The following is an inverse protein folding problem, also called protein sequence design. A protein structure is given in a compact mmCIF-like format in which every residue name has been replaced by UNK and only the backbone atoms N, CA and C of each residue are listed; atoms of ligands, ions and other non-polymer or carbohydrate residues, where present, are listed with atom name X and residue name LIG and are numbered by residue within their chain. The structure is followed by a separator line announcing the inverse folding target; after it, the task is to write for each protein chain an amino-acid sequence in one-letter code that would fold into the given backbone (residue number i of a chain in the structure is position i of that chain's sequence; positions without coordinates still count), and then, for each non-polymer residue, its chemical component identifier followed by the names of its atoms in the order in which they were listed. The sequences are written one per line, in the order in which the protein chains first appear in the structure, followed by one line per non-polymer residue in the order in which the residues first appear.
data_IF_725540163281
#
_entry.id   IF_725540163281
#
_cell.length_a   1.000
_cell.length_b   1.000
_cell.length_c   1.000
_cell.angle_alpha   90.00
_cell.angle_beta   90.00
_cell.angle_gamma   90.00
#
_symmetry.space_group_name_H-M   'P 1'
#
loop_
_entity.id
_entity.type
_entity.pdbx_description
1 polymer ?
#
# COMPACT_ATOMS: atom_id res chain seq x y z
N UNK A 1 2.94 13.34 -11.11
CA UNK A 1 1.81 13.52 -10.68
C UNK A 1 1.70 11.98 -9.52
N UNK A 2 1.14 12.09 -8.60
CA UNK A 2 1.35 10.97 -8.32
C UNK A 2 0.03 9.93 -8.64
N UNK A 3 0.09 8.69 -8.58
CA UNK A 3 -1.18 7.89 -9.21
C UNK A 3 -2.31 8.17 -8.08
N UNK A 4 -2.42 8.13 -7.15
CA UNK A 4 -3.52 8.43 -6.33
C UNK A 4 -4.36 9.77 -7.22
N UNK A 5 -3.98 10.58 -7.45
CA UNK A 5 -3.67 12.05 -7.90
C UNK A 5 -4.72 11.78 -9.66
N UNK A 6 -4.25 10.87 -10.11
CA UNK A 6 -4.80 10.57 -11.42
C UNK A 6 -5.74 9.78 -11.36
N UNK A 7 -6.15 8.65 -10.23
CA UNK A 7 -7.08 8.38 -10.26
C UNK A 7 -8.23 9.13 -9.41
N UNK A 8 -7.81 9.59 -8.75
CA UNK A 8 -9.20 10.41 -7.92
C UNK A 8 -9.62 11.50 -9.26
N UNK A 9 -9.09 12.43 -10.25
CA UNK A 9 -8.95 12.95 -11.10
C UNK A 9 -9.92 12.45 -11.88
N UNK A 10 -10.04 11.21 -12.58
CA UNK A 10 -10.09 10.27 -13.34
C UNK A 10 -11.54 9.59 -13.30
N UNK A 11 -11.87 9.14 -11.35
CA UNK A 11 -13.30 8.41 -11.26
C UNK A 11 -14.16 10.27 -10.66
N UNK A 12 -13.68 11.50 -10.73
CA UNK A 12 -14.06 12.66 -10.22
C UNK A 12 -14.54 12.83 -9.03
N UNK A 13 -13.29 11.75 -7.97
CA UNK A 13 -13.31 12.47 -6.47
C UNK A 13 -12.28 12.89 -5.59
N UNK A 14 -12.74 13.40 -4.20
CA UNK A 14 -11.48 14.62 -4.13
C UNK A 14 -10.89 13.98 -3.19
N UNK A 15 -9.39 14.17 -3.40
CA UNK A 15 -7.96 13.55 -2.93
C UNK A 15 -7.66 13.86 -1.42
N UNK A 16 -7.70 13.61 -0.48
CA UNK A 16 -6.73 13.59 1.00
C UNK A 16 -5.82 12.31 0.73
N UNK A 17 -4.27 12.89 0.60
CA UNK A 17 -3.28 12.56 0.54
C UNK A 17 -2.43 12.44 1.72
N UNK A 18 -2.42 11.06 2.54
CA UNK A 18 -1.38 11.13 3.68
C UNK A 18 -0.49 10.17 3.50
N UNK A 19 0.20 10.07 2.19
CA UNK A 19 1.60 9.65 2.05
C UNK A 19 2.61 10.27 2.40
N UNK A 20 3.09 9.89 3.07
CA UNK A 20 4.51 10.70 3.52
C UNK A 20 6.31 9.51 2.85
N UNK A 21 6.89 9.71 1.89
CA UNK A 21 7.64 8.78 1.28
C UNK A 21 8.64 8.36 2.72
N UNK A 22 8.37 6.78 2.70
CA UNK A 22 9.11 6.29 3.42
C UNK A 22 8.80 5.64 5.06
N UNK A 23 7.33 6.37 4.89
CA UNK A 23 7.08 6.11 6.04
C UNK A 23 5.58 5.61 6.82
N UNK A 24 5.29 4.54 5.76
CA UNK A 24 4.08 3.85 5.95
C UNK A 24 4.34 2.52 7.03
N UNK A 25 4.49 3.02 8.39
CA UNK A 25 4.84 1.59 9.38
C UNK A 25 3.41 1.37 10.11
N UNK A 26 2.50 1.63 9.32
CA UNK A 26 1.16 1.21 10.31
C UNK A 26 0.88 2.14 11.94
N UNK A 27 2.08 3.03 12.29
CA UNK A 27 1.79 4.11 13.14
C UNK A 27 0.07 4.62 13.58
N UNK A 28 -0.06 4.29 14.63
CA UNK A 28 -1.29 4.27 15.36
C UNK A 28 -1.69 5.79 15.14
N UNK A 29 -1.09 7.04 15.30
CA UNK A 29 -1.72 8.28 15.03
C UNK A 29 -1.83 8.42 14.52
N UNK A 30 -1.65 7.80 12.90
CA UNK A 30 -1.98 7.71 11.31
C UNK A 30 -3.43 7.24 11.43
N UNK A 31 -3.62 6.22 11.77
CA UNK A 31 -5.22 5.37 12.09
C UNK A 31 -5.90 6.69 12.83
N UNK A 32 -5.31 7.06 13.98
CA UNK A 32 -6.85 8.02 14.63
C UNK A 32 -6.61 9.30 13.61
N UNK A 33 -5.87 9.74 13.12
CA UNK A 33 -5.89 10.84 11.93
C UNK A 33 -7.37 10.30 10.30
N UNK A 34 -6.82 9.27 10.45
CA UNK A 34 -7.50 8.81 9.26
C UNK A 34 -9.48 8.31 9.98
N UNK A 35 -9.58 8.15 11.07
CA UNK A 35 -10.21 7.62 11.75
C UNK A 35 -11.29 9.48 12.29
N UNK A 36 -10.72 10.63 12.00
CA UNK A 36 -11.06 11.28 12.43
C UNK A 36 -11.36 11.91 11.09
N UNK A 37 -11.23 12.16 10.14
CA UNK A 37 -10.65 12.65 8.49
C UNK A 37 -12.44 12.50 8.12
N UNK A 38 -12.87 13.22 7.21
CA UNK A 38 -13.94 13.29 6.45
C UNK A 38 -13.65 12.68 5.34
N UNK A 39 -13.99 11.17 4.55
CA UNK A 39 -13.81 10.47 4.04
C UNK A 39 -14.77 9.33 3.92
N UNK A 40 -15.07 9.54 2.16
CA UNK A 40 -16.69 8.49 1.97
C UNK A 40 -15.83 7.09 1.34
N UNK A 41 -14.59 6.85 0.89
CA UNK A 41 -13.84 6.21 0.79
C UNK A 41 -12.23 6.64 1.61
N UNK A 42 -11.95 5.15 2.07
CA UNK A 42 -10.68 5.17 2.49
C UNK A 42 -9.34 4.24 1.39
N UNK A 43 -8.31 4.30 1.14
CA UNK A 43 -7.65 3.35 0.67
C UNK A 43 -6.03 3.65 1.48
N UNK A 44 -5.81 2.22 1.65
CA UNK A 44 -4.54 2.05 2.53
C UNK A 44 -3.83 1.23 1.81
N UNK A 45 -2.68 1.67 1.09
CA UNK A 45 -1.60 0.83 0.67
C UNK A 45 0.04 0.68 1.32
N UNK A 46 -0.02 -0.45 1.89
CA UNK A 46 0.79 -1.06 2.87
C UNK A 46 2.11 -1.58 2.46
N UNK A 47 3.15 -2.01 2.97
CA UNK A 47 4.29 -2.90 3.31
C UNK A 47 5.49 -2.64 2.45
N UNK A 48 5.72 -2.06 1.50
CA UNK A 48 7.20 -1.81 1.01
C UNK A 48 8.27 -1.01 2.00
N UNK A 49 7.54 -0.07 2.76
CA UNK A 49 8.02 0.83 4.02
C UNK A 49 8.73 0.00 5.07
N UNK A 50 7.88 -1.23 5.28
CA UNK A 50 8.13 -1.89 6.43
C UNK A 50 8.97 -3.03 5.99
N UNK A 51 9.29 -3.70 4.85
CA UNK A 51 10.24 -4.48 4.34
C UNK A 51 11.66 -3.44 4.19
N UNK A 52 11.38 -2.23 3.09
CA UNK A 52 12.87 -1.42 3.01
C UNK A 52 13.42 -1.44 4.18
N UNK A 53 12.70 -0.65 5.57
CA UNK A 53 13.65 -0.34 7.12
C UNK A 53 13.60 -1.93 7.77
N UNK A 54 13.27 -2.77 7.23
CA UNK A 54 13.30 -4.19 8.28
C UNK A 54 12.34 -3.34 9.72
N UNK A 55 11.42 -2.87 9.70
CA UNK A 55 10.53 -2.09 10.82
C UNK A 55 10.38 -3.18 11.67
N UNK A 56 9.42 -4.13 11.18
CA UNK A 56 8.86 -5.28 11.69
C UNK A 56 8.89 -6.42 10.91
N UNK A 57 8.83 -7.64 11.83
CA UNK A 57 8.98 -8.67 11.63
C UNK A 57 7.42 -9.35 11.37
N UNK A 58 6.96 -10.31 10.87
CA UNK A 58 6.15 -11.13 10.73
C UNK A 58 5.31 -11.17 11.96
N UNK A 59 5.79 -11.46 13.00
CA UNK A 59 5.18 -11.53 14.24
C UNK A 59 4.43 -10.52 14.74
N UNK A 60 5.08 -9.04 14.58
CA UNK A 60 4.45 -7.75 15.32
C UNK A 60 3.55 -7.23 14.05
N UNK A 61 3.94 -7.54 12.24
CA UNK A 61 3.03 -6.86 11.41
C UNK A 61 1.66 -7.39 10.88
N UNK A 62 1.56 -8.70 11.79
CA UNK A 62 0.11 -8.92 11.55
C UNK A 62 -1.15 -8.43 12.59
N UNK A 63 -0.60 -8.27 14.14
CA UNK A 63 -1.54 -8.01 14.75
C UNK A 63 -1.21 -6.44 14.78
N UNK A 64 -0.12 -5.42 14.09
CA UNK A 64 -0.21 -4.26 13.91
C UNK A 64 -1.16 -3.43 12.89
N UNK A 65 -1.48 -4.71 11.62
CA UNK A 65 -1.99 -4.12 10.65
C UNK A 65 -3.43 -4.29 10.84
N UNK A 66 -3.88 -5.22 12.33
CA UNK A 66 -5.47 -5.69 12.83
C UNK A 66 -5.59 -4.30 13.59
N UNK A 67 -4.78 -4.26 14.41
CA UNK A 67 -5.45 -3.17 15.28
C UNK A 67 -5.09 -1.74 14.68
N UNK A 68 -4.07 -1.44 13.69
CA UNK A 68 -4.57 -0.19 12.19
C UNK A 68 -6.15 0.06 12.08
N UNK A 69 -6.39 -1.14 11.88
CA UNK A 69 -7.67 -1.39 10.92
C UNK A 69 -9.00 -1.05 12.04
N UNK A 70 -8.88 -1.32 13.20
CA UNK A 70 -9.54 -1.57 13.98
C UNK A 70 -10.02 0.28 14.74
N UNK A 71 -8.34 0.56 14.86
CA UNK A 71 -8.78 1.82 15.07
C UNK A 71 -9.59 2.95 14.42
N UNK A 72 -9.13 2.59 13.22
CA UNK A 72 -10.14 3.52 11.95
C UNK A 72 -11.54 2.94 12.10
N UNK A 73 -11.89 1.93 12.19
CA UNK A 73 -13.50 1.40 12.46
C UNK A 73 -13.85 1.71 13.83
N UNK A 74 -13.31 2.30 14.92
CA UNK A 74 -14.19 2.75 15.85
C UNK A 74 -14.42 3.83 15.75
N UNK A 75 -13.65 4.57 14.96
CA UNK A 75 -14.26 6.03 14.01
C UNK A 75 -15.38 6.04 12.96
N UNK A 76 -14.85 5.22 12.41
CA UNK A 76 -15.26 4.59 10.73
C UNK A 76 -16.01 3.28 10.43
N UNK A 77 -17.15 2.59 10.79
CA UNK A 77 -17.76 1.76 11.61
C UNK A 77 -18.11 1.00 10.48
N UNK A 78 -18.38 1.87 8.97
CA UNK A 78 -19.28 1.60 7.86
C UNK A 78 -18.38 1.88 6.56
N UNK A 79 -17.57 2.95 6.78
CA UNK A 79 -16.69 4.01 5.61
C UNK A 79 -16.18 2.58 5.22
N UNK A 80 -16.02 2.54 3.73
CA UNK A 80 -15.64 1.54 2.85
C UNK A 80 -13.83 2.06 3.03
N UNK A 81 -13.09 0.47 3.14
CA UNK A 81 -11.47 0.50 3.46
C UNK A 81 -11.36 -0.18 2.52
N UNK A 82 -10.42 0.07 1.26
CA UNK A 82 -9.57 -0.64 0.45
C UNK A 82 -8.37 -0.86 0.89
N UNK A 83 -7.46 -1.94 1.40
CA UNK A 83 -6.80 -2.11 1.51
C UNK A 83 -6.00 -2.47 0.59
N UNK A 84 -4.33 -2.19 -0.01
CA UNK A 84 -4.00 -2.22 -1.06
C UNK A 84 -2.51 -2.82 -0.83
N UNK A 85 -2.01 -3.78 -1.47
CA UNK A 85 -0.78 -4.60 -0.97
C UNK A 85 0.27 -3.71 -1.65
N UNK A 86 1.18 -4.38 -1.54
CA UNK A 86 2.45 -3.69 -2.05
C UNK A 86 2.42 -4.37 -3.60
N UNK A 87 3.49 -3.25 -4.29
CA UNK A 87 3.72 -3.30 -5.89
C UNK A 87 4.83 -4.06 -6.12
N UNK A 88 4.94 -4.99 -7.02
CA UNK A 88 6.21 -5.31 -7.38
C UNK A 88 7.51 -4.61 -7.67
N UNK A 89 8.78 -5.07 -6.60
CA UNK A 89 10.01 -4.18 -6.59
C UNK A 89 10.73 -5.55 -6.38
N UNK A 90 11.90 -5.26 -7.89
CA UNK A 90 12.71 -6.48 -7.79
C UNK A 90 13.79 -6.99 -6.56
N UNK A 91 13.93 -6.60 -6.18
CA UNK A 91 14.90 -6.95 -4.92
C UNK A 91 14.54 -7.23 -3.86
N UNK A 92 13.28 -6.71 -3.17
CA UNK A 92 12.16 -7.10 -2.37
C UNK A 92 11.35 -8.57 -2.68
N UNK A 93 11.25 -8.86 -3.67
CA UNK A 93 10.21 -9.60 -4.06
C UNK A 93 10.29 -10.84 -3.26
N UNK A 94 11.33 -11.63 -3.04
CA UNK A 94 11.10 -12.97 -2.77
C UNK A 94 12.37 -12.75 -1.68
N UNK A 95 13.27 -11.52 -1.54
CA UNK A 95 14.16 -11.55 0.05
C UNK A 95 13.95 -10.62 0.56
N UNK A 96 13.77 -10.75 2.03
CA UNK A 96 13.35 -10.21 2.89
C UNK A 96 14.16 -8.57 3.03
N UNK A 97 13.83 -7.64 3.28
CA UNK A 97 14.56 -6.42 3.49
C UNK A 97 15.72 -6.60 4.89
N UNK A 98 16.34 -5.53 4.71
CA UNK A 98 16.24 -4.20 4.40
C UNK A 98 16.60 -3.93 3.21
N UNK A 99 16.09 -2.96 2.22
CA UNK A 99 16.68 -2.31 1.19
C UNK A 99 17.15 -1.06 1.84
N UNK A 100 18.03 -0.92 0.37
CA UNK A 100 19.27 0.45 0.44
C UNK A 100 19.43 0.62 -0.82
N UNK A 101 19.84 1.96 -1.11
CA UNK A 101 20.32 2.03 -2.30
C UNK A 101 21.94 1.80 -2.59
N UNK A 102 22.25 1.16 -3.87
CA UNK A 102 23.69 1.02 -4.16
C UNK A 102 24.26 1.97 -4.27
N UNK A 103 25.26 1.40 -5.15
CA UNK A 103 26.37 2.58 -5.76
C UNK A 103 25.78 3.45 -7.20
N UNK A 104 25.05 2.64 -7.89
CA UNK A 104 24.01 2.90 -8.74
C UNK A 104 22.92 3.81 -9.06
N UNK A 105 22.60 4.03 -7.44
CA UNK A 105 21.13 4.30 -6.77
C UNK A 105 19.71 3.17 -7.06
N UNK A 106 20.46 2.01 -7.56
CA UNK A 106 18.92 0.96 -7.42
C UNK A 106 19.23 0.62 -6.19
N UNK A 107 18.02 -0.07 -5.27
CA UNK A 107 17.37 -0.68 -4.57
C UNK A 107 18.03 -2.07 -4.32
N UNK A 108 18.74 -2.43 -3.46
CA UNK A 108 19.37 -3.79 -3.69
C UNK A 108 19.23 -4.60 -1.53
N UNK A 109 18.53 -5.69 -2.10
CA UNK A 109 18.22 -5.89 -0.56
C UNK A 109 19.61 -6.63 0.26
N UNK A 110 19.97 -5.90 1.65
CA UNK A 110 21.38 -6.19 2.06
C UNK A 110 20.64 -7.24 2.62
N UNK A 111 22.35 -8.98 2.80
CA UNK A 111 22.23 -9.76 3.28
C UNK A 111 22.12 -9.89 4.81
N UNK A 112 22.08 -10.58 5.49
CA UNK A 112 22.69 -10.44 6.93
C UNK A 112 22.77 -11.51 7.71
N UNK A 113 22.70 -11.59 9.00
CA UNK A 113 23.09 -12.98 9.36
C UNK A 113 21.48 -13.96 9.80
N UNK A 114 21.61 -14.93 9.24
CA UNK A 114 20.54 -15.74 8.90
C UNK A 114 19.32 -15.98 10.19
N UNK A 115 19.73 -16.14 11.40
CA UNK A 115 19.51 -16.36 12.53
C UNK A 115 18.66 -14.84 13.23
N UNK A 116 19.39 -13.48 12.99
CA UNK A 116 18.72 -12.49 13.19
C UNK A 116 17.57 -12.37 12.17
N UNK A 117 17.77 -12.29 10.67
CA UNK A 117 16.63 -12.45 9.81
C UNK A 117 15.35 -13.43 9.93
N UNK A 118 15.65 -14.24 10.65
CA UNK A 118 14.81 -15.10 10.96
C UNK A 118 13.50 -14.36 11.45
N UNK A 119 11.84 -14.83 10.77
CA UNK A 119 10.75 -13.95 10.74
C UNK A 119 10.97 -12.64 10.01
N UNK A 120 12.17 -12.12 8.97
CA UNK A 120 11.84 -11.01 8.62
C UNK A 120 11.00 -11.52 7.00
N UNK A 121 10.49 -10.13 6.45
CA UNK A 121 9.21 -10.71 5.87
C UNK A 121 9.84 -10.01 4.12
N UNK A 122 9.88 -10.54 3.09
CA UNK A 122 9.61 -10.26 1.59
C UNK A 122 8.50 -9.48 1.35
N UNK A 123 8.22 -9.33 -0.05
CA UNK A 123 6.83 -8.44 -0.57
C UNK A 123 5.63 -9.46 -0.94
N UNK A 124 6.45 -11.16 -1.28
CA UNK A 124 5.40 -12.16 -1.24
C UNK A 124 4.98 -12.44 -0.50
N UNK A 125 5.63 -12.84 0.77
CA UNK A 125 4.73 -12.78 2.25
C UNK A 125 3.83 -11.77 2.61
N UNK A 126 4.53 -11.04 2.48
CA UNK A 126 3.88 -9.55 3.02
C UNK A 126 2.00 -9.36 1.80
N UNK A 127 2.66 -9.83 1.17
CA UNK A 127 1.36 -9.90 0.47
C UNK A 127 0.20 -11.08 0.88
N UNK A 128 0.81 -12.13 1.01
CA UNK A 128 0.27 -12.84 1.44
C UNK A 128 -0.58 -12.42 2.87
N UNK A 129 -0.01 -12.03 3.77
CA UNK A 129 -0.62 -11.52 5.01
C UNK A 129 -1.34 -10.89 4.95
N UNK A 130 -1.08 -9.63 4.15
CA UNK A 130 -2.73 -8.92 3.97
C UNK A 130 -3.78 -9.32 3.83
N UNK A 131 -3.69 -10.07 2.44
CA UNK A 131 -4.86 -10.81 2.01
C UNK A 131 -5.43 -11.76 2.95
N UNK A 132 -4.80 -12.65 3.86
CA UNK A 132 -5.46 -13.54 4.70
C UNK A 132 -6.16 -12.52 5.96
N UNK A 133 -5.22 -11.64 6.17
CA UNK A 133 -5.69 -10.30 7.53
C UNK A 133 -7.50 -9.77 6.97
N UNK A 134 -7.50 -9.73 5.23
CA UNK A 134 -8.93 -9.25 4.83
C UNK A 134 -9.68 -10.43 4.81
N UNK A 135 -9.48 -11.88 4.29
CA UNK A 135 -10.24 -12.85 4.60
C UNK A 135 -10.75 -13.38 5.87
N UNK A 136 -9.90 -13.09 7.31
CA UNK A 136 -10.33 -14.03 8.46
C UNK A 136 -10.95 -12.53 9.01
N UNK A 137 -11.14 -11.56 8.34
CA UNK A 137 -11.91 -10.58 8.88
C UNK A 137 -13.06 -10.22 8.52
N UNK A 138 -14.78 -10.49 9.04
CA UNK A 138 -16.12 -10.37 9.09
C UNK A 138 -16.18 -9.21 8.93
N UNK A 139 -15.60 -8.32 7.79
CA UNK A 139 -15.70 -6.58 7.87
C UNK A 139 -16.50 -6.92 6.12
N UNK A 140 -17.72 -6.45 5.82
CA UNK A 140 -18.62 -6.57 4.66
C UNK A 140 -18.06 -4.92 4.30
N UNK A 141 -17.21 -4.34 4.68
CA UNK A 141 -16.99 -2.63 3.93
C UNK A 141 -15.21 -2.56 4.23
N UNK A 142 -14.56 -3.70 3.95
CA UNK A 142 -13.19 -4.21 4.13
C UNK A 142 -12.83 -5.42 2.70
N UNK A 143 -12.35 -3.77 1.51
CA UNK A 143 -12.18 -5.05 0.43
C UNK A 143 -10.51 -4.81 0.22
N UNK A 144 -10.25 -5.46 -0.73
CA UNK A 144 -8.83 -6.05 -1.12
C UNK A 144 -8.30 -5.83 -2.24
N UNK A 145 -7.17 -4.89 -2.56
CA UNK A 145 -6.45 -5.05 -3.86
C UNK A 145 -5.06 -5.30 -4.02
N UNK A 146 -4.72 -6.50 -4.80
CA UNK A 146 -3.34 -6.96 -4.97
C UNK A 146 -2.66 -6.20 -5.58
N UNK A 147 -1.73 -5.41 -5.06
CA UNK A 147 -0.43 -4.49 -5.40
C UNK A 147 0.28 -4.64 -6.83
N UNK A 148 -0.20 -5.97 -7.14
CA UNK A 148 0.55 -6.42 -8.61
C UNK A 148 -0.34 -6.27 -9.85
N UNK A 149 -1.79 -6.04 -9.58
CA UNK A 149 -2.72 -5.75 -10.35
C UNK A 149 -2.56 -3.78 -10.55
N UNK A 150 -1.99 -3.33 -9.85
CA UNK A 150 -1.48 -2.14 -10.21
C UNK A 150 -0.18 -1.46 -10.74
N UNK A 151 0.73 -2.27 -10.59
CA UNK A 151 2.27 -2.66 -10.71
C UNK A 151 2.73 -3.73 -10.77
N UNK A 152 3.00 -4.55 -11.65
CA UNK A 152 3.18 -5.57 -11.52
C UNK A 152 5.02 -5.92 -12.45
N UNK A 153 5.64 -7.41 -12.47
CA UNK A 153 6.69 -7.62 -12.87
C UNK A 153 6.83 -7.06 -14.35
N UNK A 154 6.20 -6.91 -15.12
CA UNK A 154 5.62 -6.80 -16.93
C UNK A 154 5.86 -4.46 -16.90
N UNK A 155 5.69 -4.46 -15.87
CA UNK A 155 5.42 -3.10 -15.69
C UNK A 155 7.15 -2.54 -15.17
N UNK A 156 8.10 -3.36 -14.85
CA UNK A 156 9.43 -3.11 -14.26
C UNK A 156 10.36 -2.11 -14.95
N UNK A 157 9.91 -1.99 -16.08
CA UNK A 157 10.95 -0.84 -16.94
C UNK A 157 10.59 0.25 -16.60
N UNK A 158 9.18 0.47 -16.06
CA UNK A 158 8.63 2.24 -15.19
C UNK A 158 9.18 2.28 -13.88
N UNK A 159 10.53 1.57 -13.55
CA UNK A 159 11.49 1.43 -12.05
C UNK A 159 12.61 1.80 -12.31
N UNK A 160 13.26 3.17 -12.50
CA UNK A 160 14.65 3.76 -12.63
C UNK A 160 15.43 3.25 -11.62
N UNK A 161 15.47 3.17 -10.30
CA UNK A 161 16.08 2.62 -9.27
C UNK A 161 15.46 1.77 -8.68
N UNK A 162 14.99 0.68 -9.25
CA UNK A 162 14.10 -0.69 -9.05
C UNK A 162 13.54 -0.75 -7.69
N UNK A 163 12.67 0.83 -7.88
CA UNK A 163 11.69 0.99 -6.29
C UNK A 163 10.36 2.01 -6.57
N UNK A 164 11.03 2.91 -7.04
CA UNK A 164 9.61 4.21 -7.53
C UNK A 164 9.30 4.26 -9.00
N UNK A 165 8.12 3.45 -9.13
CA UNK A 165 7.65 4.28 -10.21
C UNK A 165 7.58 5.91 -10.75
N UNK A 166 8.36 5.80 -12.40
CA UNK A 166 8.40 6.89 -13.07
C UNK A 166 6.69 7.24 -13.42
N UNK A 167 6.91 8.72 -13.89
CA UNK A 167 5.37 8.91 -14.10
C UNK A 167 4.82 8.35 -15.06
N UNK A 168 4.91 7.69 -15.86
CA UNK A 168 4.49 6.63 -16.92
C UNK A 168 3.62 5.71 -16.28
N UNK A 169 4.38 5.09 -15.14
CA UNK A 169 4.12 3.99 -14.55
C UNK A 169 2.66 4.62 -13.15
N UNK A 170 3.08 5.73 -12.68
CA UNK A 170 2.17 6.57 -11.87
C UNK A 170 0.47 6.92 -12.49
N UNK A 171 1.21 7.16 -13.93
CA UNK A 171 -0.25 7.40 -14.76
C UNK A 171 -0.74 5.87 -15.08
N UNK A 172 -0.55 4.87 -15.25
CA UNK A 172 -0.95 3.93 -15.35
C UNK A 172 -1.15 2.97 -13.96
N UNK A 173 -0.74 3.28 -13.04
CA UNK A 173 -1.50 2.62 -11.95
C UNK A 173 -2.67 3.42 -11.27
N UNK A 174 -2.56 4.89 -11.87
CA UNK A 174 -3.69 5.78 -11.36
C UNK A 174 -4.64 5.06 -12.21
N UNK A 175 -4.81 5.06 -13.85
CA UNK A 175 -6.05 4.49 -14.34
C UNK A 175 -6.23 2.80 -13.87
N UNK A 176 -5.37 1.98 -13.74
CA UNK A 176 -5.94 0.80 -13.60
C UNK A 176 -6.76 0.88 -11.51
N UNK A 177 -6.20 1.91 -10.82
CA UNK A 177 -6.81 1.37 -9.47
C UNK A 177 -8.22 2.62 -9.69
N UNK A 178 -8.45 3.51 -10.56
CA UNK A 178 -9.49 4.54 -11.01
C UNK A 178 -10.69 3.10 -11.34
N UNK A 179 -10.18 2.19 -12.70
CA UNK A 179 -11.39 1.71 -12.94
C UNK A 179 -11.62 0.21 -12.58
N UNK A 180 -10.88 -0.21 -11.08
CA UNK A 180 -11.11 -1.41 -10.51
C UNK A 180 -11.75 -0.79 -9.16
N UNK A 181 -11.35 0.12 -8.57
CA UNK A 181 -11.69 0.55 -7.37
C UNK A 181 -12.84 1.39 -6.84
N UNK A 182 -12.11 2.72 -7.75
CA UNK A 182 -12.70 4.26 -7.23
C UNK A 182 -13.83 4.34 -8.41
N UNK A 183 -14.24 3.98 -9.23
CA UNK A 183 -15.35 3.95 -10.52
C UNK A 183 -16.92 4.62 -9.73
N UNK A 184 -16.83 3.25 -8.91
CA UNK A 184 -18.44 2.88 -7.86
C UNK A 184 -18.45 4.32 -7.33
N UNK A 185 -17.39 5.48 -6.33
CA UNK A 185 -17.61 6.49 -5.84
C UNK A 185 -17.61 7.98 -6.73
N UNK A 186 -17.92 8.00 -7.73
CA UNK A 186 -17.93 8.58 -8.84
C UNK A 186 -18.61 10.12 -8.26
N UNK A 187 -18.37 10.97 -7.53
CA UNK A 187 -19.58 12.44 -7.47
C UNK A 187 -20.10 12.59 -8.59
N UNK A 188 -21.70 12.58 -8.21
CA UNK A 188 -22.51 12.94 -9.60
C UNK A 188 -22.07 14.37 -10.28
N UNK A 189 -22.57 14.17 -11.44
CA UNK A 189 -21.77 15.43 -12.05
C UNK A 189 -22.76 16.39 -11.45
N UNK A 190 -22.75 17.35 -11.80
CA UNK A 190 -23.50 18.95 -11.47
C UNK A 190 -23.70 19.22 -12.62
N UNK A 191 -24.77 18.75 -13.53
CA UNK A 191 -24.74 19.46 -14.82
C UNK A 191 -25.23 21.15 -14.26
N UNK A 192 -24.63 21.96 -14.65
CA UNK A 192 -24.82 23.57 -14.35
C UNK A 192 -25.12 23.99 -16.07
#
# INVERSE_FOLDING_TARGET
MIWPAVAAREAGVALVNLGFGGQCHLDQFVARTIGDAEANVISIKVGINIINMDSMKERVFVPALHGFLDTIRERKPTTPIILISPIFCPSAEHHPGPTVPNSDGKFATLSGHPELRSGSMSLTRVRDLIEATVEQREDGNLDYLNGLDLFGPEDRVDLPDDLHPNPDGYIRMGHRFAAQKLMSYRLPTHHS
#
